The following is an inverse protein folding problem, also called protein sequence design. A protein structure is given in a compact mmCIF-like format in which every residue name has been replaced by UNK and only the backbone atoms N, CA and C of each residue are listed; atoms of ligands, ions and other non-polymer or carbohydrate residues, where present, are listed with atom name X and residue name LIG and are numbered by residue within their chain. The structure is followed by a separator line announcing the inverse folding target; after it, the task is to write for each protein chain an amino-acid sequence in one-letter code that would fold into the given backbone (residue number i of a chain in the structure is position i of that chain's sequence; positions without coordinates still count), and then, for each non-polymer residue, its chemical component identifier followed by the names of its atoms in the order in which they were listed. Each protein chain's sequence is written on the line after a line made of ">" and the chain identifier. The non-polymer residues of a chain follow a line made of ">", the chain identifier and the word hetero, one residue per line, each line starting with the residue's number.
data_IF_225089251576
#
_entry.id   IF_225089251576
#
_cell.length_a   1.000
_cell.length_b   1.000
_cell.length_c   1.000
_cell.angle_alpha   90.00
_cell.angle_beta   90.00
_cell.angle_gamma   90.00
#
_symmetry.space_group_name_H-M   'P 1'
#
loop_
_entity.id
_entity.type
_entity.pdbx_description
1 polymer ?
#
# COMPACT_ATOMS: atom_id res chain seq x y z
N UNK A 1 7.73 -7.37 19.23
CA UNK A 1 7.70 -7.43 18.45
C UNK A 1 6.11 -6.90 17.70
N UNK A 2 6.93 -5.59 17.25
CA UNK A 2 5.81 -4.49 16.86
C UNK A 2 5.08 -5.20 15.64
N UNK A 3 4.17 -5.57 15.71
CA UNK A 3 3.49 -5.49 14.42
C UNK A 3 3.05 -4.51 13.54
N UNK A 4 3.82 -4.20 12.79
CA UNK A 4 3.59 -2.64 11.49
C UNK A 4 2.23 -2.89 11.14
N UNK A 5 1.82 -3.67 11.11
CA UNK A 5 0.79 -3.88 10.43
C UNK A 5 -0.76 -4.11 11.08
N UNK A 6 -0.88 -3.92 12.89
CA UNK A 6 -1.50 -4.28 13.19
C UNK A 6 -3.14 -2.92 13.78
N UNK A 7 -2.23 -1.37 13.11
CA UNK A 7 -3.25 -0.40 13.52
C UNK A 7 -3.23 0.47 12.05
N UNK A 8 -3.75 -0.16 11.25
CA UNK A 8 -3.55 0.50 9.99
C UNK A 8 -4.53 1.75 10.14
N UNK A 9 -4.73 3.27 9.73
CA UNK A 9 -5.60 4.02 9.74
C UNK A 9 -6.58 3.77 8.62
N UNK A 10 -6.42 3.25 7.41
CA UNK A 10 -7.15 2.88 6.04
C UNK A 10 -6.38 1.21 5.87
N UNK A 11 -6.95 0.57 5.44
CA UNK A 11 -7.13 -0.98 4.55
C UNK A 11 -7.82 -0.74 3.41
N UNK A 12 -7.21 -1.18 2.26
CA UNK A 12 -7.31 -1.21 0.94
C UNK A 12 -6.70 -2.80 0.79
N UNK A 13 -8.21 -3.24 0.15
CA UNK A 13 -7.91 -4.59 -0.33
C UNK A 13 -8.16 -4.88 -1.97
N UNK A 14 -6.76 -5.46 -2.42
CA UNK A 14 -6.77 -5.38 -3.79
C UNK A 14 -6.83 -6.66 -4.51
N UNK A 15 -7.06 -7.91 -3.68
CA UNK A 15 -6.91 -9.41 -3.93
C UNK A 15 -7.53 -9.35 -5.59
N UNK A 16 -7.16 -9.80 -6.57
CA UNK A 16 -7.81 -10.54 -7.33
C UNK A 16 -7.90 -9.10 -8.67
N UNK A 17 -7.73 -7.93 -8.65
CA UNK A 17 -7.33 -7.10 -9.24
C UNK A 17 -5.92 -6.90 -9.94
N UNK A 18 -5.64 -6.89 -11.41
CA UNK A 18 -4.52 -6.37 -11.63
C UNK A 18 -3.61 -5.51 -12.64
N UNK A 19 -2.80 -5.15 -12.62
CA UNK A 19 -2.14 -3.78 -13.21
C UNK A 19 -2.56 -3.34 -14.27
N UNK A 20 -3.24 -1.75 -14.42
CA UNK A 20 -3.22 -0.92 -13.11
C UNK A 20 -4.35 -0.76 -12.00
N UNK A 21 -5.17 -1.54 -12.01
CA UNK A 21 -5.94 -1.36 -10.71
C UNK A 21 -5.48 -1.05 -9.53
N UNK A 22 -5.11 -1.90 -8.75
CA UNK A 22 -4.22 -1.62 -7.63
C UNK A 22 -3.80 -0.42 -7.24
N UNK A 23 -3.22 0.05 -8.33
CA UNK A 23 -1.97 1.62 -7.96
C UNK A 23 -3.09 2.86 -8.29
N UNK A 24 -4.58 2.15 -8.96
CA UNK A 24 -5.09 3.43 -9.10
C UNK A 24 -5.98 3.79 -7.71
N UNK A 25 -6.40 2.50 -7.24
CA UNK A 25 -7.57 2.14 -6.17
C UNK A 25 -6.70 2.90 -4.96
N UNK A 26 -5.23 2.47 -5.17
CA UNK A 26 -4.30 3.30 -3.64
C UNK A 26 -4.36 4.45 -3.86
N UNK A 27 -4.05 5.41 -4.96
CA UNK A 27 -3.97 6.38 -5.14
C UNK A 27 -5.21 7.51 -4.86
N UNK A 28 -6.07 6.64 -5.63
CA UNK A 28 -7.99 7.45 -4.99
C UNK A 28 -8.27 7.06 -3.29
N UNK A 29 -7.44 6.08 -2.78
CA UNK A 29 -7.17 6.16 -1.51
C UNK A 29 -6.37 7.06 -0.64
N UNK A 30 -5.54 7.01 -0.96
CA UNK A 30 -4.08 8.20 -0.53
C UNK A 30 -4.69 9.60 -0.96
N UNK A 31 -4.98 10.23 -1.63
CA UNK A 31 -6.45 11.45 -2.20
C UNK A 31 -6.95 11.51 -0.56
N UNK A 32 -7.61 10.89 -0.44
CA UNK A 32 -8.70 11.25 0.59
C UNK A 32 -8.00 11.40 2.37
N UNK A 33 -6.78 10.94 2.47
CA UNK A 33 -6.43 10.32 3.23
C UNK A 33 -5.53 11.73 3.92
N UNK A 34 -5.13 12.13 5.21
CA UNK A 34 -4.39 12.78 5.85
C UNK A 34 -3.31 12.78 5.87
N UNK A 35 -2.15 14.15 5.53
CA UNK A 35 -0.85 13.28 5.60
C UNK A 35 -0.53 12.92 7.33
N UNK A 36 0.52 11.75 7.37
CA UNK A 36 0.63 11.15 8.14
C UNK A 36 -0.48 9.67 8.39
N UNK A 37 -1.18 9.77 7.65
CA UNK A 37 -1.88 8.66 8.22
C UNK A 37 -1.30 7.54 7.17
N UNK A 38 -1.65 6.14 7.71
CA UNK A 38 -1.23 4.99 7.17
C UNK A 38 -2.42 4.06 6.95
N UNK A 39 -1.77 3.64 5.04
CA UNK A 39 -2.39 3.23 4.57
C UNK A 39 -2.17 1.46 4.28
N UNK A 40 -2.84 0.62 4.79
CA UNK A 40 -2.38 -1.22 4.43
C UNK A 40 -2.99 -1.54 3.59
N UNK A 41 -2.51 -2.12 2.44
CA UNK A 41 -2.52 -2.85 0.81
C UNK A 41 -2.61 -3.80 1.26
N UNK A 42 -3.51 -4.79 0.63
CA UNK A 42 -3.33 -6.29 0.90
C UNK A 42 -3.25 -6.80 -0.43
N UNK A 43 -2.76 -7.44 -1.77
CA UNK A 43 -2.74 -7.79 -2.81
C UNK A 43 -2.48 -9.22 -3.35
N UNK A 44 -2.65 -9.78 -4.42
CA UNK A 44 -1.82 -11.10 -4.97
C UNK A 44 -1.29 -10.74 -5.94
N UNK A 45 -0.61 -9.73 -6.43
CA UNK A 45 -0.79 -9.64 -7.84
C UNK A 45 1.01 -9.19 -7.69
N UNK A 46 1.73 -10.13 -8.12
CA UNK A 46 3.79 -9.69 -8.35
C UNK A 46 3.57 -8.49 -8.67
N UNK A 47 2.76 -8.01 -9.87
CA UNK A 47 2.89 -6.62 -10.14
C UNK A 47 3.62 -5.25 -9.13
N UNK A 48 2.59 -5.32 -8.28
CA UNK A 48 2.19 -4.60 -6.94
C UNK A 48 3.87 -4.32 -6.41
N UNK A 49 4.54 -5.48 -6.03
CA UNK A 49 5.98 -5.70 -5.20
C UNK A 49 6.83 -4.23 -6.27
N UNK A 50 6.49 -4.36 -7.11
CA UNK A 50 7.62 -2.93 -8.18
C UNK A 50 6.59 -1.81 -8.12
N UNK A 51 5.06 -2.02 -8.55
CA UNK A 51 4.34 -0.94 -8.67
C UNK A 51 4.07 -0.07 -7.33
N UNK A 52 4.22 -0.53 -6.14
CA UNK A 52 3.90 0.07 -4.82
C UNK A 52 4.75 0.77 -4.36
N UNK A 53 6.33 0.61 -4.46
CA UNK A 53 7.61 1.20 -3.58
C UNK A 53 7.49 2.36 -5.32
N UNK A 54 7.51 1.70 -6.15
CA UNK A 54 7.24 2.87 -6.94
C UNK A 54 6.82 4.39 -6.79
N UNK A 55 5.37 3.71 -6.60
CA UNK A 55 4.63 5.00 -6.74
C UNK A 55 4.47 5.49 -5.28
N UNK A 56 5.13 5.05 -3.77
CA UNK A 56 5.63 5.95 -3.07
C UNK A 56 6.37 6.86 -3.44
N UNK A 57 7.60 6.27 -3.55
CA UNK A 57 8.77 7.19 -4.57
C UNK A 57 8.35 8.37 -5.24
N UNK A 58 7.25 8.02 -6.16
CA UNK A 58 6.77 9.14 -7.15
C UNK A 58 5.90 10.28 -6.48
N UNK A 59 5.06 9.62 -5.86
CA UNK A 59 4.25 10.53 -4.72
C UNK A 59 4.66 11.24 -3.20
N UNK A 60 5.69 10.86 -2.88
CA UNK A 60 6.44 11.35 -2.10
C UNK A 60 6.06 10.43 -1.01
N UNK A 61 5.74 9.76 -0.67
CA UNK A 61 4.81 8.97 0.43
C UNK A 61 6.49 7.58 0.89
N UNK A 62 6.17 7.30 1.83
CA UNK A 62 7.10 6.19 2.71
C UNK A 62 6.12 5.17 3.34
N UNK A 63 7.02 4.13 2.76
CA UNK A 63 6.97 2.67 2.63
C UNK A 63 7.47 2.40 3.96
N UNK A 64 6.24 1.86 4.96
CA UNK A 64 6.81 1.72 5.77
C UNK A 64 7.17 0.20 6.17
N UNK A 65 6.07 -0.75 6.03
CA UNK A 65 6.42 -2.13 5.33
C UNK A 65 6.38 -2.52 4.29
N UNK A 66 6.64 -4.05 4.17
CA UNK A 66 6.06 -4.95 2.56
C UNK A 66 6.43 -6.20 3.14
N UNK A 67 5.58 -7.20 3.18
CA UNK A 67 5.72 -8.81 3.19
C UNK A 67 4.76 -9.12 1.53
N UNK A 68 6.24 -9.57 0.91
CA UNK A 68 6.48 -10.10 -0.51
C UNK A 68 6.47 -11.45 -0.25
N UNK A 69 7.06 -12.36 0.97
CA UNK A 69 7.49 -13.39 1.18
C UNK A 69 6.20 -14.68 0.78
N UNK A 70 5.23 -14.63 0.93
CA UNK A 70 4.04 -14.85 0.71
C UNK A 70 2.85 -14.45 0.38
N UNK A 71 1.47 -14.95 -0.36
CA UNK A 71 0.45 -14.90 -0.73
C UNK A 71 -0.44 -14.48 0.18
N UNK A 72 -1.60 -13.86 0.46
CA UNK A 72 -1.49 -12.08 -0.03
C UNK A 72 -0.13 -11.49 0.09
N UNK A 73 -0.15 -10.28 -0.82
CA UNK A 73 1.29 -9.65 -0.20
C UNK A 73 0.60 -8.08 0.74
N UNK A 74 1.13 -8.01 1.24
CA UNK A 74 0.94 -7.12 2.49
C UNK A 74 1.70 -5.68 2.16
N UNK A 75 1.57 -4.01 2.00
CA UNK A 75 2.02 -3.46 2.17
C UNK A 75 1.47 -2.41 2.61
N UNK A 76 2.33 -1.62 3.58
CA UNK A 76 1.85 -0.75 4.57
C UNK A 76 2.44 1.04 4.32
N UNK A 77 1.70 1.78 4.04
CA UNK A 77 2.10 3.13 2.83
C UNK A 77 1.75 4.12 3.87
N UNK A 78 2.30 4.78 4.23
CA UNK A 78 2.43 6.09 5.46
C UNK A 78 2.26 7.53 3.77
N UNK A 79 1.03 8.32 4.03
CA UNK A 79 0.98 9.08 3.15
C UNK A 79 2.10 10.29 4.02
N UNK A 80 2.85 10.92 3.05
CA UNK A 80 3.78 12.00 2.62
C UNK A 80 3.01 13.45 2.97
N UNK A 81 3.84 14.34 3.07
CA UNK A 81 2.71 15.54 3.35
C UNK A 81 2.41 16.49 1.59
#
# INVERSE_FOLDING_TARGET
>A
MSDLFTSPDHTLDAQGLRCPEPVMMVRKTVRGMQAGETLLIVADDPATTRDIPGFCTFMEHELVAKETDSLPYRYLVRKGQ
#
